data_IF_711501924123
#
_entry.id   IF_711501924123
#
_cell.length_a   1.000
_cell.length_b   1.000
_cell.length_c   1.000
_cell.angle_alpha   90.00
_cell.angle_beta   90.00
_cell.angle_gamma   90.00
#
_symmetry.space_group_name_H-M   'P 1'
#
loop_
_entity.id
_entity.type
_entity.pdbx_description
1 polymer ?
#
# COMPACT_ATOMS: atom_id res chain seq x y z
N UNK A 1 38.35 -15.38 -32.30
CA UNK A 1 37.97 -14.16 -31.52
C UNK A 1 36.85 -14.71 -30.07
N UNK A 2 37.28 -14.88 -29.19
CA UNK A 2 36.63 -15.28 -28.29
C UNK A 2 35.14 -14.40 -27.75
N UNK A 3 34.17 -13.99 -27.41
CA UNK A 3 33.06 -13.40 -26.95
C UNK A 3 33.12 -13.52 -25.72
N UNK A 4 33.61 -13.12 -24.08
CA UNK A 4 33.42 -13.21 -22.98
C UNK A 4 31.86 -12.24 -22.70
N UNK A 5 31.15 -13.06 -22.33
CA UNK A 5 29.71 -12.51 -21.80
C UNK A 5 29.73 -12.21 -20.34
N UNK A 6 30.67 -11.29 -19.92
CA UNK A 6 30.18 -11.13 -18.58
C UNK A 6 29.10 -10.93 -17.69
N UNK A 7 27.83 -11.66 -17.49
CA UNK A 7 27.33 -11.89 -17.02
C UNK A 7 26.91 -10.43 -15.86
N UNK A 8 26.89 -9.53 -15.34
CA UNK A 8 26.53 -8.33 -14.83
C UNK A 8 24.79 -9.04 -13.97
N UNK A 9 25.41 -10.03 -13.07
CA UNK A 9 23.93 -10.42 -12.46
C UNK A 9 23.82 -8.92 -11.92
N UNK A 10 22.42 -8.45 -11.66
CA UNK A 10 21.90 -7.21 -11.20
C UNK A 10 22.05 -7.48 -9.71
N UNK A 11 22.95 -6.62 -8.63
CA UNK A 11 22.87 -6.68 -7.46
C UNK A 11 21.42 -6.09 -7.34
N UNK A 12 20.31 -7.18 -6.62
CA UNK A 12 19.14 -7.25 -6.35
C UNK A 12 19.01 -6.36 -4.53
N UNK A 13 19.75 -5.60 -4.30
CA UNK A 13 19.47 -4.89 -2.63
C UNK A 13 18.03 -4.81 -2.22
N UNK A 14 18.36 -6.15 -1.27
CA UNK A 14 17.16 -6.63 -0.34
C UNK A 14 17.01 -5.53 0.42
N UNK A 15 15.73 -4.77 -0.21
CA UNK A 15 15.59 -3.86 1.37
C UNK A 15 14.61 -4.37 2.60
N UNK A 16 15.48 -3.78 3.47
CA UNK A 16 14.87 -4.53 4.76
C UNK A 16 13.49 -4.04 5.13
N UNK A 17 12.85 -5.32 5.15
CA UNK A 17 11.37 -4.71 5.63
C UNK A 17 10.91 -4.77 7.01
N UNK A 18 10.82 -3.53 7.40
CA UNK A 18 10.50 -2.84 8.54
C UNK A 18 9.31 -3.54 9.15
N UNK A 19 8.16 -3.50 8.91
CA UNK A 19 7.02 -3.82 9.35
C UNK A 19 6.60 -4.61 8.64
N UNK A 20 5.36 -5.82 8.77
CA UNK A 20 4.41 -6.34 8.43
C UNK A 20 3.23 -5.83 8.57
N UNK A 21 1.64 -6.13 8.06
CA UNK A 21 1.02 -5.70 8.76
C UNK A 21 -0.45 -5.65 7.81
N UNK A 22 -1.82 -5.37 8.44
CA UNK A 22 -2.79 -4.97 7.51
C UNK A 22 -3.22 -3.66 7.18
N UNK A 23 -3.78 -3.56 6.01
CA UNK A 23 -4.34 -2.44 5.14
C UNK A 23 -5.68 -2.96 5.59
N UNK A 24 -6.54 -1.48 6.22
CA UNK A 24 -7.68 -1.71 6.18
C UNK A 24 -8.56 -0.06 5.79
N UNK A 25 -9.66 0.23 5.79
CA UNK A 25 -10.45 1.67 4.70
C UNK A 25 -11.59 1.81 5.79
N UNK A 26 -10.81 3.03 6.21
CA UNK A 26 -12.20 4.17 7.00
C UNK A 26 -12.84 5.07 6.19
N UNK A 27 -13.95 4.21 6.06
CA UNK A 27 -14.75 5.99 5.29
C UNK A 27 -15.41 6.81 6.48
N UNK A 28 -14.94 8.27 5.53
CA UNK A 28 -15.35 9.13 6.94
C UNK A 28 -16.76 9.69 7.42
N UNK A 29 -17.56 8.49 6.72
CA UNK A 29 -19.00 8.29 6.95
C UNK A 29 -19.19 7.69 8.44
N UNK A 30 -19.84 8.46 9.73
CA UNK A 30 -19.90 8.00 11.26
C UNK A 30 -20.26 6.50 11.14
N UNK A 31 -20.99 5.65 10.59
CA UNK A 31 -21.42 4.61 10.30
C UNK A 31 -20.93 3.23 9.62
N UNK A 32 -19.77 3.79 9.23
CA UNK A 32 -19.02 2.80 8.10
C UNK A 32 -18.54 1.12 8.53
N UNK A 33 -19.10 0.20 8.02
CA UNK A 33 -18.11 -0.83 8.28
C UNK A 33 -16.48 -0.52 7.86
N UNK A 34 -15.44 -1.24 8.87
CA UNK A 34 -14.40 -0.81 8.02
C UNK A 34 -14.60 -1.72 7.10
N UNK A 35 -13.69 -1.62 5.82
CA UNK A 35 -13.50 -3.01 5.03
C UNK A 35 -11.75 -3.43 5.12
N UNK A 36 -11.53 -4.82 3.79
CA UNK A 36 -10.08 -4.55 4.17
C UNK A 36 -10.12 -4.56 2.78
N UNK A 37 -8.03 -4.44 2.47
CA UNK A 37 -7.78 -4.53 0.91
C UNK A 37 -7.90 -6.18 1.00
N UNK A 38 -8.51 -6.21 -0.74
CA UNK A 38 -8.38 -7.32 -1.29
C UNK A 38 -7.61 -6.92 -2.70
N UNK A 39 -6.86 -7.56 -3.16
CA UNK A 39 -6.51 -7.29 -5.11
C UNK A 39 -6.89 -7.94 -5.76
N UNK A 40 -7.08 -7.67 -6.64
CA UNK A 40 -8.06 -8.13 -8.00
C UNK A 40 -7.32 -7.71 -9.55
N UNK A 41 -6.58 -8.56 -10.16
CA UNK A 41 -5.69 -8.50 -11.93
C UNK A 41 -4.70 -7.38 -11.39
N UNK A 42 -4.21 -7.22 -9.89
CA UNK A 42 -3.19 -6.41 -9.48
C UNK A 42 -3.26 -4.87 -9.39
N UNK A 43 -4.97 -4.66 -9.34
CA UNK A 43 -5.65 -3.67 -8.72
C UNK A 43 -5.88 -3.60 -6.63
N UNK A 44 -5.41 -2.67 -6.15
CA UNK A 44 -5.94 -2.61 -5.13
C UNK A 44 -7.60 -2.17 -5.29
N UNK A 45 -7.99 -3.11 -4.47
CA UNK A 45 -10.05 -2.75 -4.10
C UNK A 45 -10.02 -2.87 -3.00
N UNK A 46 -11.33 -2.55 -2.67
CA UNK A 46 -12.07 -2.70 -1.25
C UNK A 46 -12.99 -3.90 -1.35
N UNK A 47 -12.10 -4.75 -0.46
CA UNK A 47 -12.95 -6.21 -0.32
C UNK A 47 -12.71 -6.29 0.99
N UNK A 48 -13.38 -7.79 1.48
CA UNK A 48 -12.99 -8.05 2.65
C UNK A 48 -12.27 -9.53 2.28
N UNK A 49 -11.77 -9.33 1.44
CA UNK A 49 -10.18 -9.91 1.89
C UNK A 49 -9.05 -9.74 2.72
N UNK A 50 -8.47 -10.70 3.39
CA UNK A 50 -7.33 -10.12 4.41
C UNK A 50 -6.02 -10.30 3.98
N UNK A 51 -5.44 -9.31 3.31
CA UNK A 51 -3.84 -9.24 3.00
C UNK A 51 -3.26 -8.39 3.35
N UNK A 52 -1.64 -9.31 3.92
CA UNK A 52 -0.48 -8.42 4.04
C UNK A 52 0.05 -7.58 3.60
N UNK A 53 0.32 -6.61 3.75
CA UNK A 53 1.19 -5.92 3.27
C UNK A 53 2.62 -5.78 3.93
N UNK A 54 3.66 -5.31 3.65
CA UNK A 54 5.10 -5.23 4.25
C UNK A 54 5.42 -3.46 3.79
N UNK A 55 5.70 -3.02 5.24
CA UNK A 55 6.24 -1.17 4.96
C UNK A 55 7.99 -1.46 5.14
N UNK A 56 8.50 -0.88 4.04
CA UNK A 56 9.68 -0.44 3.84
C UNK A 56 10.38 0.89 4.10
N UNK A 57 11.35 0.66 5.21
CA UNK A 57 11.98 2.05 5.62
C UNK A 57 12.13 3.22 4.80
N UNK A 58 12.32 2.97 3.04
CA UNK A 58 12.21 3.48 2.47
C UNK A 58 11.02 4.39 2.38
N UNK A 59 10.16 3.76 2.64
CA UNK A 59 8.71 4.66 2.26
C UNK A 59 7.65 3.71 1.09
N UNK A 60 8.07 2.49 0.95
CA UNK A 60 7.37 1.77 -0.19
C UNK A 60 6.43 0.84 0.54
N UNK A 61 5.22 0.17 0.30
CA UNK A 61 4.47 -0.50 0.72
C UNK A 61 4.92 -1.72 -0.30
N UNK A 62 4.57 -3.25 -0.19
CA UNK A 62 4.64 -4.13 -0.85
C UNK A 62 3.29 -5.26 -0.43
N UNK A 63 2.57 -5.50 -1.19
CA UNK A 63 1.97 -7.06 -0.86
C UNK A 63 2.72 -8.11 -1.01
N UNK A 64 3.08 -9.14 0.65
CA UNK A 64 4.07 -9.45 1.02
C UNK A 64 3.83 -11.37 -0.10
N UNK A 65 2.83 -11.38 -0.09
CA UNK A 65 2.23 -12.76 -0.46
C UNK A 65 2.77 -12.97 -2.44
N UNK A 66 2.47 -11.64 -3.22
CA UNK A 66 3.05 -11.68 -4.63
C UNK A 66 4.50 -10.81 -4.65
N UNK A 67 5.01 -10.61 -3.84
CA UNK A 67 6.50 -9.77 -3.85
C UNK A 67 6.33 -8.60 -4.73
N UNK A 68 4.89 -8.00 -5.07
CA UNK A 68 4.94 -6.69 -5.73
C UNK A 68 4.71 -5.30 -4.59
N UNK A 69 4.71 -4.09 -5.01
CA UNK A 69 4.99 -3.06 -4.41
C UNK A 69 3.70 -1.96 -4.98
N UNK A 70 3.02 -1.74 -3.74
CA UNK A 70 1.71 -0.82 -4.09
C UNK A 70 2.11 0.13 -4.69
N UNK A 71 2.07 0.90 -6.31
CA UNK A 71 2.25 1.72 -6.76
C UNK A 71 0.58 2.47 -6.92
N UNK A 72 1.31 4.25 -7.64
CA UNK A 72 -0.02 4.79 -8.01
C UNK A 72 0.11 5.36 -9.60
N UNK A 73 -0.96 4.94 -10.40
CA UNK A 73 -0.70 5.10 -11.95
C UNK A 73 -0.63 6.48 -11.78
N UNK A 74 -0.53 7.10 -13.01
CA UNK A 74 -0.70 8.54 -13.72
C UNK A 74 -2.15 8.96 -13.51
N UNK A 75 -3.32 8.04 -13.21
CA UNK A 75 -4.60 8.32 -12.81
C UNK A 75 -4.71 8.66 -11.53
N UNK A 76 -4.18 8.51 -10.85
CA UNK A 76 -3.97 8.36 -9.61
C UNK A 76 -4.78 7.20 -8.38
N UNK A 77 -4.65 6.18 -9.32
CA UNK A 77 -5.66 4.59 -9.12
C UNK A 77 -3.89 3.56 -8.62
N UNK A 78 -4.37 3.04 -6.86
CA UNK A 78 -3.36 2.46 -6.59
C UNK A 78 -3.86 0.86 -7.10
N UNK A 79 -2.59 0.44 -7.88
CA UNK A 79 -2.00 -0.65 -8.13
C UNK A 79 -0.57 -1.54 -7.80
N UNK A 80 -0.63 -2.88 -8.30
CA UNK A 80 0.97 -3.75 -7.73
C UNK A 80 1.73 -3.35 -8.87
N UNK A 81 2.78 -3.04 -8.30
CA UNK A 81 4.14 -3.21 -9.50
C UNK A 81 5.11 -3.88 -9.04
N UNK A 82 6.22 -4.07 -9.97
CA UNK A 82 7.16 -4.70 -9.56
C UNK A 82 8.24 -3.88 -9.27
N UNK A 83 8.19 -3.02 -9.69
CA UNK A 83 9.55 -1.78 -8.58
C UNK A 83 8.42 -1.30 -7.77
N UNK A 84 9.99 -0.91 -6.50
CA UNK A 84 9.30 0.22 -5.42
C UNK A 84 8.44 1.69 -5.73
N UNK A 85 7.27 1.62 -4.93
CA UNK A 85 6.77 2.67 -5.36
C UNK A 85 6.74 3.57 -3.88
N UNK A 86 7.84 4.77 -3.88
CA UNK A 86 8.31 5.80 -2.17
C UNK A 86 7.28 6.63 -2.60
N UNK A 87 7.08 7.10 -1.39
CA UNK A 87 6.51 8.35 -0.76
C UNK A 87 5.52 7.82 0.08
N UNK A 88 4.85 6.63 0.53
CA UNK A 88 3.86 6.41 1.38
C UNK A 88 4.96 6.59 2.75
N UNK A 89 4.13 7.08 3.83
CA UNK A 89 4.34 7.66 5.51
C UNK A 89 3.18 6.98 6.04
N UNK A 90 4.26 6.02 7.22
CA UNK A 90 2.94 5.73 8.24
C UNK A 90 2.99 6.66 9.29
N UNK A 91 2.34 6.89 10.10
CA UNK A 91 1.98 8.06 10.99
C UNK A 91 1.50 7.63 12.37
N UNK A 92 2.00 7.72 13.36
CA UNK A 92 1.07 6.75 14.64
C UNK A 92 -0.54 7.49 14.74
N UNK A 93 -1.65 6.41 14.97
CA UNK A 93 -2.70 6.85 15.42
C UNK A 93 -3.24 7.45 16.94
N UNK A 94 -3.34 9.12 16.84
CA UNK A 94 -3.69 9.23 18.29
C UNK A 94 -4.22 8.30 19.23
N UNK A 95 -3.90 7.34 20.37
CA UNK A 95 -4.03 6.35 21.60
C UNK A 95 -4.18 4.99 21.37
N UNK A 96 -3.67 4.94 19.93
CA UNK A 96 -3.43 3.06 19.91
C UNK A 96 -1.66 3.06 19.28
N UNK A 97 -0.37 2.44 19.70
CA UNK A 97 0.53 2.20 18.69
C UNK A 97 0.19 0.89 17.65
N UNK A 98 -0.98 0.16 17.23
CA UNK A 98 -1.00 -0.71 16.89
C UNK A 98 -1.12 -0.13 15.74
N UNK A 99 -1.98 0.42 15.48
CA UNK A 99 -2.69 1.86 13.92
C UNK A 99 -1.94 2.59 13.47
N UNK A 100 -1.27 2.62 12.19
CA UNK A 100 -0.69 3.87 11.66
C UNK A 100 -1.64 4.25 10.59
N UNK A 101 -2.14 5.64 10.67
CA UNK A 101 -2.26 6.32 9.38
C UNK A 101 -1.54 6.24 8.00
N UNK A 102 -1.91 5.47 7.14
CA UNK A 102 -1.62 5.88 5.61
C UNK A 102 -1.27 7.19 5.08
N UNK A 103 -0.31 8.09 4.78
CA UNK A 103 -0.32 8.91 3.89
C UNK A 103 0.67 8.62 2.31
N UNK A 104 0.24 8.81 1.31
CA UNK A 104 1.34 9.32 0.32
C UNK A 104 1.36 10.72 0.01
N UNK A 105 2.78 10.91 -0.07
CA UNK A 105 3.31 12.40 0.01
C UNK A 105 3.33 13.97 0.39
N UNK A 106 3.15 12.95 1.70
CA UNK A 106 2.19 13.64 3.11
C UNK A 106 0.89 14.10 2.86
N UNK A 107 -0.05 13.47 2.10
CA UNK A 107 -1.82 13.53 1.72
C UNK A 107 -2.11 11.83 2.20
N UNK A 108 -2.92 12.37 3.33
CA UNK A 108 -3.73 11.11 3.84
C UNK A 108 -5.04 10.77 3.18
N UNK A 109 -5.66 11.28 2.05
CA UNK A 109 -6.66 11.37 1.56
C UNK A 109 -6.69 10.42 0.91
N UNK A 110 -7.43 9.61 0.37
CA UNK A 110 -7.43 8.68 -0.68
C UNK A 110 -9.01 8.35 -1.02
N UNK A 111 -9.83 7.80 -2.10
CA UNK A 111 -10.35 7.84 -2.82
C UNK A 111 -10.86 6.10 -2.88
N UNK A 112 -12.18 6.44 -2.64
CA UNK A 112 -13.12 4.92 -3.15
C UNK A 112 -13.64 5.21 -4.28
N UNK A 113 -13.61 4.38 -5.53
CA UNK A 113 -14.29 4.42 -6.32
C UNK A 113 -15.70 4.08 -6.70
N UNK A 114 -16.45 4.52 -7.54
CA UNK A 114 -18.02 3.27 -7.58
C UNK A 114 -17.07 2.09 -8.15
N UNK A 115 -16.14 2.04 -8.75
CA UNK A 115 -15.22 0.75 -9.34
C UNK A 115 -14.91 -0.37 -8.51
N UNK A 116 -14.99 0.48 -6.97
CA UNK A 116 -13.97 -0.35 -6.58
C UNK A 116 -12.78 -0.25 -6.22
N UNK A 117 -12.03 0.67 -7.02
CA UNK A 117 -10.78 0.78 -7.17
C UNK A 117 -10.33 1.58 -6.34
N UNK A 118 -9.20 1.73 -5.41
CA UNK A 118 -8.74 3.01 -4.79
C UNK A 118 -7.82 3.81 -5.14
N UNK A 119 -7.82 4.95 -5.05
CA UNK A 119 -7.11 6.19 -5.47
C UNK A 119 -6.79 7.04 -4.59
N UNK A 120 -5.51 7.80 -5.27
CA UNK A 120 -5.44 9.41 -4.51
C UNK A 120 -4.92 10.59 -5.45
N UNK A 121 -6.34 11.10 -5.02
CA UNK A 121 -6.17 12.99 -5.96
C UNK A 121 -6.56 12.03 -7.44
N UNK A 122 -6.98 10.82 -7.79
CA UNK A 122 -7.92 10.21 -8.31
C UNK A 122 -8.94 10.74 -8.85
N UNK A 123 -9.56 10.79 -10.29
CA UNK A 123 -10.78 11.87 -11.07
C UNK A 123 -12.09 10.89 -10.85
N UNK A 124 -12.07 10.01 -9.76
CA UNK A 124 -12.91 8.73 -10.30
C UNK A 124 -14.82 9.61 -9.81
N UNK A 125 -15.89 9.44 -11.36
CA UNK A 125 -16.91 9.50 -10.67
C UNK A 125 -17.37 9.01 -9.43
N UNK A 126 -18.08 9.33 -8.74
CA UNK A 126 -19.04 9.31 -7.67
C UNK A 126 -17.64 8.89 -6.11
N UNK A 127 -16.48 9.37 -6.31
CA UNK A 127 -15.75 8.84 -5.33
C UNK A 127 -15.97 9.43 -3.99
N UNK A 128 -15.98 8.32 -2.87
CA UNK A 128 -15.81 8.72 -1.31
C UNK A 128 -14.61 8.88 -0.88
N UNK A 129 -14.54 9.79 -0.05
CA UNK A 129 -13.41 9.89 0.61
C UNK A 129 -13.18 9.09 1.91
N UNK A 130 -12.09 8.35 1.51
CA UNK A 130 -11.86 7.35 2.68
C UNK A 130 -10.44 7.59 3.58
N UNK A 131 -9.59 7.04 4.32
CA UNK A 131 -8.80 7.01 5.16
C UNK A 131 -8.29 5.34 5.02
N UNK A 132 -7.05 5.12 5.10
CA UNK A 132 -6.15 4.33 4.78
C UNK A 132 -5.36 3.70 6.45
N UNK A 133 -6.24 3.06 7.57
CA UNK A 133 -4.90 2.62 8.23
C UNK A 133 -3.84 1.48 7.90
N UNK A 134 -2.96 1.29 8.52
CA UNK A 134 -1.94 0.30 8.39
C UNK A 134 -2.01 -0.38 10.22
N UNK A 135 -2.84 -1.90 10.38
CA UNK A 135 -2.61 -2.40 11.74
C UNK A 135 -1.00 -3.31 11.68
N UNK A 136 -0.10 -3.07 12.39
CA UNK A 136 1.02 -3.63 12.71
C UNK A 136 0.70 -4.72 12.94
N UNK A 137 1.06 -6.38 12.28
CA UNK A 137 1.41 -7.63 12.83
C UNK A 137 2.16 -7.58 13.92
N UNK A 138 2.49 -9.20 14.84
CA UNK A 138 2.78 -8.90 16.06
C UNK A 138 4.30 -10.03 15.83
N UNK A 139 5.02 -10.00 16.65
CA UNK A 139 5.90 -9.27 17.58
C UNK A 139 6.31 -7.71 16.67
N UNK A 140 6.37 -6.46 17.39
CA UNK A 140 6.76 -5.52 17.25
C UNK A 140 8.05 -5.82 17.54
N UNK A 141 9.64 -5.61 17.03
CA UNK A 141 10.48 -5.60 17.26
C UNK A 141 11.22 -4.22 16.97
N UNK A 142 11.05 -2.98 17.94
CA UNK A 142 11.55 -1.82 17.77
C UNK A 142 13.64 -1.54 17.45
#
# INVERSE_FOLDING_TARGET
MLLFFLALCPVSSAEDMYHQGLLSLIPLTRNGVPHLFGVSQDWLVADDSISYFGYYKTGALALVEAGKYVAIDEHGKLHLDDDPHHGFLLTDKKGTIWMKSVSYKGDAEFQLCADGLIGHKSNCAGAKRIFINYERDWPIRD
#
